data_IF_681677837493
#
_entry.id   IF_681677837493
#
_cell.length_a   1.000
_cell.length_b   1.000
_cell.length_c   1.000
_cell.angle_alpha   90.00
_cell.angle_beta   90.00
_cell.angle_gamma   90.00
#
_symmetry.space_group_name_H-M   'P 1'
#
loop_
_entity.id
_entity.type
_entity.pdbx_description
1 polymer ?
#
# COMPACT_ATOMS: atom_id res chain seq x y z
N UNK A 1 0.62 10.77 -33.70
CA UNK A 1 1.23 11.11 -32.53
C UNK A 1 0.80 11.51 -31.29
N UNK A 2 1.14 11.17 -30.33
CA UNK A 2 0.57 11.37 -29.05
C UNK A 2 1.00 12.32 -28.26
N UNK A 3 0.01 12.72 -27.12
CA UNK A 3 0.68 13.53 -25.88
C UNK A 3 1.08 13.14 -24.83
N UNK A 4 2.35 12.28 -25.20
CA UNK A 4 2.97 11.74 -24.10
C UNK A 4 4.20 12.82 -23.43
N UNK A 5 4.62 12.80 -21.91
CA UNK A 5 5.63 13.56 -21.67
C UNK A 5 6.97 12.54 -21.38
N UNK A 6 7.69 12.96 -22.01
CA UNK A 6 8.96 12.56 -21.52
C UNK A 6 10.03 12.46 -20.10
N UNK A 7 10.95 11.56 -20.37
CA UNK A 7 11.37 10.90 -18.53
C UNK A 7 11.67 12.30 -17.92
N UNK A 8 12.46 13.32 -18.69
CA UNK A 8 13.02 14.08 -17.94
C UNK A 8 12.02 15.32 -17.69
N UNK A 9 10.79 15.30 -17.67
CA UNK A 9 9.23 16.11 -17.49
C UNK A 9 9.14 15.21 -16.45
N UNK A 10 9.06 14.11 -16.19
CA UNK A 10 8.40 13.01 -15.30
C UNK A 10 8.90 13.56 -13.98
N UNK A 11 10.47 13.07 -14.57
CA UNK A 11 11.34 12.99 -13.19
C UNK A 11 11.76 14.52 -12.56
N UNK A 12 11.31 15.64 -13.27
CA UNK A 12 11.71 16.46 -12.90
C UNK A 12 10.71 17.18 -11.58
N UNK A 13 9.57 16.65 -12.50
CA UNK A 13 8.41 16.78 -11.83
C UNK A 13 7.76 16.69 -10.02
N UNK A 14 8.35 14.58 -10.44
CA UNK A 14 8.59 14.17 -8.78
C UNK A 14 8.93 14.49 -7.92
N UNK A 15 10.48 15.26 -8.55
CA UNK A 15 11.67 15.59 -7.51
C UNK A 15 11.37 16.98 -6.80
N UNK A 16 10.56 18.09 -7.77
CA UNK A 16 9.39 19.63 -7.24
C UNK A 16 8.53 18.99 -6.14
N UNK A 17 7.71 17.41 -6.07
CA UNK A 17 7.03 17.01 -5.59
C UNK A 17 7.30 16.76 -4.15
N UNK A 18 8.30 15.73 -4.37
CA UNK A 18 8.81 14.98 -3.09
C UNK A 18 9.61 16.47 -1.91
N UNK A 19 10.31 17.34 -2.54
CA UNK A 19 10.81 18.33 -1.74
C UNK A 19 10.00 19.93 -1.47
N UNK A 20 8.85 19.72 -2.51
CA UNK A 20 8.55 21.38 -1.92
C UNK A 20 7.15 21.06 -2.24
N UNK A 21 6.27 20.15 -1.39
CA UNK A 21 4.89 20.06 -1.50
C UNK A 21 4.62 20.71 -0.85
N UNK A 22 4.33 21.37 -0.01
CA UNK A 22 3.51 22.21 0.96
C UNK A 22 3.51 23.64 -0.30
N UNK A 23 4.52 23.89 -0.78
CA UNK A 23 4.28 25.11 -1.18
C UNK A 23 3.73 25.12 -3.07
N UNK A 24 3.00 24.00 -3.37
CA UNK A 24 2.75 23.70 -4.33
C UNK A 24 0.74 23.51 -4.29
N UNK A 25 0.49 24.30 -6.02
CA UNK A 25 -1.24 23.91 -5.47
C UNK A 25 -1.61 23.03 -6.51
N UNK A 26 -2.66 23.16 -6.82
CA UNK A 26 -3.94 22.63 -7.77
C UNK A 26 -3.88 23.11 -8.84
N UNK A 27 -3.73 24.52 -9.08
CA UNK A 27 -4.16 25.33 -10.08
C UNK A 27 -1.86 25.48 -11.05
N UNK A 28 -2.31 25.47 -12.55
CA UNK A 28 -1.07 25.92 -13.20
C UNK A 28 -0.65 27.37 -13.31
N UNK A 29 -1.09 28.10 -13.21
CA UNK A 29 -0.58 29.18 -13.17
C UNK A 29 0.30 29.74 -12.23
N UNK A 30 -0.17 29.33 -10.89
CA UNK A 30 0.37 29.51 -9.54
C UNK A 30 2.30 28.32 -9.58
N UNK A 31 2.25 27.11 -10.22
CA UNK A 31 2.94 26.58 -10.45
C UNK A 31 4.03 26.70 -11.10
N UNK A 32 3.18 27.13 -12.26
CA UNK A 32 4.28 27.55 -13.52
C UNK A 32 5.40 28.54 -12.55
N UNK A 33 5.24 29.71 -11.87
CA UNK A 33 5.85 30.62 -11.71
C UNK A 33 6.59 29.76 -10.15
N UNK A 34 5.93 29.43 -9.33
CA UNK A 34 6.91 28.11 -8.59
C UNK A 34 7.82 27.24 -9.22
N UNK A 35 8.14 26.93 -10.40
CA UNK A 35 8.75 25.87 -10.90
C UNK A 35 9.53 27.01 -11.34
N UNK A 36 10.08 28.32 -11.84
CA UNK A 36 10.61 28.84 -12.09
C UNK A 36 11.27 29.39 -11.30
N UNK A 37 10.95 29.56 -10.27
CA UNK A 37 11.57 29.91 -8.61
C UNK A 37 12.64 29.25 -8.11
N UNK A 38 12.25 27.76 -8.16
CA UNK A 38 12.66 26.59 -7.73
C UNK A 38 14.01 26.10 -8.40
N UNK A 39 13.72 26.04 -9.87
CA UNK A 39 14.57 25.73 -10.86
C UNK A 39 15.25 26.40 -11.87
N UNK A 40 16.02 26.02 -12.15
CA UNK A 40 16.77 26.92 -13.52
C UNK A 40 15.99 26.04 -14.89
N UNK A 41 15.34 26.34 -15.06
CA UNK A 41 15.10 25.46 -16.52
C UNK A 41 15.24 26.61 -17.84
N UNK A 42 15.71 25.87 -18.84
CA UNK A 42 16.59 26.30 -19.88
C UNK A 42 15.12 26.83 -21.13
N UNK A 43 14.43 26.13 -21.03
CA UNK A 43 12.96 26.93 -21.81
C UNK A 43 11.79 27.31 -21.40
N UNK A 44 10.69 27.88 -21.90
CA UNK A 44 9.32 28.18 -21.31
C UNK A 44 8.39 26.78 -22.10
N UNK A 45 9.16 26.07 -22.90
CA UNK A 45 8.81 25.15 -23.25
C UNK A 45 8.15 23.58 -22.62
N UNK A 46 9.94 23.73 -21.87
CA UNK A 46 9.99 22.66 -20.78
C UNK A 46 9.55 22.66 -19.25
N UNK A 47 9.56 23.85 -18.97
CA UNK A 47 8.83 25.08 -17.30
C UNK A 47 7.29 24.04 -17.85
N UNK A 48 6.99 25.08 -19.03
CA UNK A 48 5.48 24.54 -19.00
C UNK A 48 4.63 22.96 -18.86
N UNK A 49 5.57 22.52 -19.64
CA UNK A 49 5.58 20.55 -19.35
C UNK A 49 5.63 20.20 -17.93
N UNK A 50 6.62 20.78 -17.35
CA UNK A 50 7.04 20.71 -16.10
C UNK A 50 5.91 21.02 -15.03
N UNK A 51 5.46 21.86 -14.79
CA UNK A 51 4.24 22.71 -14.40
C UNK A 51 3.20 21.98 -14.58
N UNK A 52 2.82 21.70 -15.50
CA UNK A 52 1.15 20.92 -16.58
C UNK A 52 1.53 19.47 -15.97
N UNK A 53 2.86 18.89 -15.50
CA UNK A 53 2.83 17.65 -15.14
C UNK A 53 2.65 17.44 -13.67
N UNK A 54 3.55 18.71 -13.03
CA UNK A 54 3.32 18.99 -11.37
C UNK A 54 2.04 18.84 -11.05
N UNK A 55 1.13 19.98 -11.69
CA UNK A 55 -0.77 19.58 -11.38
C UNK A 55 -1.27 18.64 -11.60
N UNK A 56 -1.05 17.78 -12.63
CA UNK A 56 -1.73 16.78 -12.44
C UNK A 56 -1.51 15.11 -11.73
N UNK A 57 -0.01 15.46 -10.94
CA UNK A 57 0.18 14.56 -10.40
C UNK A 57 -0.43 14.98 -8.63
N UNK A 58 -0.33 16.15 -8.35
CA UNK A 58 -1.13 16.94 -7.30
C UNK A 58 -2.89 16.60 -7.13
N UNK A 59 -3.37 16.82 -8.55
CA UNK A 59 -4.38 15.96 -8.83
C UNK A 59 -4.79 14.75 -8.06
N UNK A 60 -3.63 13.66 -8.38
CA UNK A 60 -3.96 12.37 -8.33
C UNK A 60 -3.29 12.13 -6.89
N UNK A 61 -2.54 13.15 -6.35
CA UNK A 61 -2.43 12.74 -5.08
C UNK A 61 -3.38 12.95 -4.03
N UNK A 62 -4.17 14.31 -4.11
CA UNK A 62 -5.26 14.14 -3.27
C UNK A 62 -6.29 13.10 -3.63
N UNK A 63 -6.28 12.12 -4.64
CA UNK A 63 -7.37 11.20 -4.68
C UNK A 63 -6.76 9.88 -4.15
N UNK A 64 -5.21 10.03 -3.94
CA UNK A 64 -4.57 8.65 -2.93
C UNK A 64 -3.13 8.86 -3.35
N UNK A 65 -2.35 7.85 -2.48
CA UNK A 65 -0.92 7.76 -3.23
C UNK A 65 -0.53 7.32 -4.24
N UNK A 66 0.36 8.02 -5.07
CA UNK A 66 0.97 8.08 -6.15
C UNK A 66 2.55 7.42 -6.42
N UNK A 67 2.61 6.30 -7.34
CA UNK A 67 3.62 5.51 -7.14
C UNK A 67 4.90 6.37 -7.46
N UNK A 68 5.99 6.37 -6.61
CA UNK A 68 7.55 6.52 -6.42
C UNK A 68 7.47 8.28 -6.81
N UNK A 69 6.57 8.62 -5.79
CA UNK A 69 6.45 9.81 -5.22
C UNK A 69 6.47 9.67 -3.55
N UNK A 70 7.40 10.23 -2.18
CA UNK A 70 7.25 10.02 -1.41
C UNK A 70 7.39 11.91 -0.83
N UNK A 71 6.12 11.97 0.36
CA UNK A 71 6.73 13.47 0.74
C UNK A 71 6.47 12.86 1.64
N UNK A 72 6.98 14.34 2.78
CA UNK A 72 7.12 13.82 4.27
C UNK A 72 5.93 14.01 4.73
N UNK A 73 4.70 14.61 4.66
CA UNK A 73 3.17 14.48 5.60
C UNK A 73 3.31 12.91 5.41
N UNK A 74 3.46 12.17 3.96
CA UNK A 74 2.77 10.89 3.85
C UNK A 74 4.31 9.86 4.56
N UNK A 75 4.99 10.32 4.85
CA UNK A 75 6.07 9.76 5.60
C UNK A 75 5.83 9.51 6.98
N UNK A 76 4.74 10.58 7.46
CA UNK A 76 4.19 10.85 9.18
C UNK A 76 3.60 10.21 9.07
N UNK A 77 2.64 10.20 7.92
CA UNK A 77 1.50 9.32 8.26
C UNK A 77 1.46 7.90 8.22
N UNK A 78 2.37 7.16 7.84
CA UNK A 78 2.60 6.32 7.18
C UNK A 78 3.42 5.39 8.62
N UNK A 79 4.13 6.40 9.37
CA UNK A 79 4.62 5.75 10.55
C UNK A 79 3.77 5.62 11.83
N UNK A 80 3.01 6.81 11.77
CA UNK A 80 1.78 6.66 12.60
C UNK A 80 0.94 5.63 12.50
N UNK A 81 0.68 5.04 11.36
CA UNK A 81 -0.30 3.78 11.10
C UNK A 81 0.68 2.47 11.46
N UNK A 82 2.22 2.33 10.86
CA UNK A 82 2.69 1.41 11.19
C UNK A 82 2.94 1.37 13.11
N UNK A 83 2.86 2.18 13.74
CA UNK A 83 3.18 2.56 15.07
C UNK A 83 2.17 2.25 15.82
N UNK A 84 0.32 1.77 15.11
CA UNK A 84 -0.66 1.38 15.67
C UNK A 84 -0.39 0.07 16.05
N UNK A 85 -0.36 0.38 17.97
CA UNK A 85 -0.82 -1.07 18.47
C UNK A 85 -2.18 -1.00 18.92
N UNK A 86 -2.95 -2.39 18.98
CA UNK A 86 -3.92 -2.37 19.52
C UNK A 86 -4.22 -2.24 21.24
N UNK A 87 -5.23 -1.91 21.68
CA UNK A 87 -5.37 -1.97 22.80
C UNK A 87 -5.24 -3.12 23.52
N UNK A 88 -5.59 -4.30 22.91
CA UNK A 88 -5.81 -5.87 23.14
C UNK A 88 -5.14 -6.19 21.88
N UNK A 89 -4.17 -6.86 22.34
CA UNK A 89 -3.25 -8.05 21.74
C UNK A 89 -4.18 -9.32 20.90
N UNK A 90 -4.21 -9.24 19.57
CA UNK A 90 -4.84 -10.45 18.97
C UNK A 90 -4.52 -11.69 19.20
N UNK A 91 -2.93 -11.87 19.85
CA UNK A 91 -2.51 -13.29 19.95
C UNK A 91 -2.64 -13.03 22.09
N UNK A 92 -3.79 -12.34 22.72
CA UNK A 92 -4.30 -12.80 24.09
C UNK A 92 -4.87 -13.45 24.25
N UNK A 93 -4.73 -14.79 24.22
CA UNK A 93 -5.83 -15.68 24.66
C UNK A 93 -6.84 -15.86 25.40
N UNK A 94 -6.56 -15.15 26.52
CA UNK A 94 -7.56 -14.67 27.64
C UNK A 94 -7.97 -13.72 27.69
N UNK A 95 -8.48 -12.96 26.54
CA UNK A 95 -9.59 -11.20 25.84
C UNK A 95 -10.09 -11.89 24.74
N UNK A 96 -9.74 -12.78 23.43
CA UNK A 96 -10.23 -13.03 22.79
C UNK A 96 -11.57 -14.02 22.48
N UNK A 97 -12.85 -13.36 22.09
CA UNK A 97 -13.97 -13.66 21.86
C UNK A 97 -14.45 -15.07 21.86
N UNK A 98 -13.74 -15.27 20.22
CA UNK A 98 -13.72 -16.83 19.77
C UNK A 98 -13.36 -17.98 20.22
N UNK A 99 -12.35 -17.77 21.33
CA UNK A 99 -11.89 -19.08 22.11
C UNK A 99 -11.59 -19.18 23.03
N UNK A 100 -12.33 -18.26 23.91
CA UNK A 100 -12.91 -18.40 25.42
C UNK A 100 -11.91 -19.06 26.40
N UNK A 101 -10.65 -18.39 26.28
CA UNK A 101 -9.34 -18.57 27.08
C UNK A 101 -8.81 -19.71 26.28
N UNK A 102 -8.79 -20.17 25.57
CA UNK A 102 -8.39 -21.97 24.65
C UNK A 102 -8.00 -21.59 23.43
N UNK A 103 -6.33 -22.14 23.31
CA UNK A 103 -6.09 -22.17 21.54
C UNK A 103 -6.02 -23.83 21.11
N UNK A 104 -7.19 -23.36 20.02
CA UNK A 104 -7.66 -24.53 19.30
C UNK A 104 -6.20 -25.21 18.96
N UNK A 105 -5.75 -26.47 19.06
CA UNK A 105 -4.73 -27.45 18.43
C UNK A 105 -5.18 -28.62 18.05
N UNK A 106 -4.19 -29.05 16.93
CA UNK A 106 -4.12 -30.63 16.65
C UNK A 106 -3.54 -31.59 17.92
N UNK A 107 -4.10 -32.70 17.45
CA UNK A 107 -3.89 -33.80 18.37
C UNK A 107 -2.12 -33.83 18.19
N UNK A 108 -1.74 -34.15 17.32
CA UNK A 108 -0.09 -33.90 17.18
C UNK A 108 0.98 -32.87 18.17
N UNK A 109 0.39 -31.74 17.48
CA UNK A 109 0.63 -30.75 18.36
C UNK A 109 0.42 -30.27 19.74
N UNK A 110 -0.09 -31.18 20.42
CA UNK A 110 -0.47 -30.79 21.75
C UNK A 110 0.40 -31.99 22.40
N UNK A 111 0.75 -33.49 21.55
CA UNK A 111 1.61 -34.02 22.27
C UNK A 111 3.13 -33.41 22.09
N UNK A 112 3.50 -32.58 21.12
CA UNK A 112 4.94 -31.76 21.13
C UNK A 112 4.60 -30.77 22.24
N UNK A 113 3.73 -30.17 22.57
CA UNK A 113 3.61 -29.12 23.59
C UNK A 113 4.31 -29.95 25.04
N UNK A 114 3.27 -31.34 25.10
CA UNK A 114 3.60 -31.74 26.25
C UNK A 114 5.29 -31.76 26.19
N UNK A 115 5.89 -32.62 24.90
CA UNK A 115 7.85 -32.64 24.98
C UNK A 115 7.99 -31.69 24.95
N UNK A 116 7.73 -30.38 25.25
CA UNK A 116 8.64 -29.07 25.46
C UNK A 116 8.60 -28.33 26.62
N UNK A 117 7.58 -29.46 27.14
CA UNK A 117 7.16 -28.95 28.71
C UNK A 117 6.43 -28.19 28.75
N UNK A 118 5.31 -27.68 27.53
CA UNK A 118 4.53 -26.39 28.13
C UNK A 118 3.05 -26.72 28.13
N UNK A 119 3.11 -27.70 29.29
CA UNK A 119 1.45 -28.63 29.51
C UNK A 119 0.59 -27.59 30.14
N UNK A 120 0.84 -26.39 30.44
CA UNK A 120 0.63 -25.47 31.52
C UNK A 120 -0.96 -24.28 30.80
N UNK A 121 -0.30 -24.59 29.54
CA UNK A 121 -1.22 -23.81 28.19
C UNK A 121 -2.43 -24.46 27.94
N UNK A 122 -3.83 -23.51 28.16
CA UNK A 122 -5.01 -24.22 28.14
C UNK A 122 -5.12 -24.35 26.48
N UNK A 123 -5.51 -25.45 26.18
CA UNK A 123 -5.70 -26.07 24.62
C UNK A 123 -6.98 -26.62 24.52
N UNK A 124 -7.42 -26.59 23.60
CA UNK A 124 -8.91 -27.24 23.01
C UNK A 124 -8.22 -28.09 21.75
N UNK A 125 -8.59 -29.03 21.80
CA UNK A 125 -8.37 -30.29 20.91
C UNK A 125 -9.45 -30.29 19.43
N UNK A 126 -8.91 -30.05 18.54
CA UNK A 126 -10.21 -29.93 17.44
C UNK A 126 -9.50 -30.98 16.14
N UNK A 127 -10.45 -32.20 16.07
CA UNK A 127 -9.91 -33.21 14.98
C UNK A 127 -9.74 -32.22 13.99
N UNK A 128 -8.94 -32.39 13.06
CA UNK A 128 -8.69 -31.81 11.66
C UNK A 128 -9.39 -33.01 10.85
N UNK A 129 -10.62 -32.35 10.26
CA UNK A 129 -11.53 -32.89 8.86
C UNK A 129 -10.67 -32.63 7.94
N UNK A 130 -10.14 -33.59 7.29
CA UNK A 130 -9.60 -33.19 5.85
C UNK A 130 -10.47 -32.59 4.84
N UNK A 131 -11.20 -31.10 4.58
CA UNK A 131 -11.83 -30.90 3.83
C UNK A 131 -10.98 -31.07 2.37
N UNK A 132 -11.47 -32.02 1.91
CA UNK A 132 -11.19 -32.51 0.65
C UNK A 132 -11.12 -30.63 0.17
N UNK A 133 -10.02 -30.51 -0.65
CA UNK A 133 -9.81 -29.24 -0.95
C UNK A 133 -10.23 -29.32 -2.69
N UNK A 134 -11.78 -29.24 -3.30
CA UNK A 134 -12.29 -29.52 -4.21
C UNK A 134 -11.24 -28.92 -5.25
N UNK A 135 -10.51 -29.65 -6.01
CA UNK A 135 -9.49 -29.67 -6.68
C UNK A 135 -9.87 -28.55 -7.52
N UNK A 136 -9.36 -27.11 -7.78
CA UNK A 136 -9.92 -26.30 -8.51
C UNK A 136 -9.66 -26.85 -10.31
N UNK A 137 -10.98 -27.25 -10.98
CA UNK A 137 -10.91 -27.89 -11.89
C UNK A 137 -9.66 -27.39 -13.11
N UNK A 138 -8.99 -27.80 -13.66
CA UNK A 138 -7.95 -27.27 -14.02
C UNK A 138 -8.48 -26.21 -15.27
N UNK A 139 -8.75 -24.61 -15.18
CA UNK A 139 -8.75 -24.00 -16.18
C UNK A 139 -8.79 -24.41 -17.29
N UNK A 140 -9.69 -24.60 -18.05
CA UNK A 140 -9.43 -25.08 -19.39
C UNK A 140 -9.42 -23.56 -20.14
N UNK A 141 -7.92 -23.39 -21.04
CA UNK A 141 -7.95 -22.66 -21.96
C UNK A 141 -8.90 -22.55 -22.76
N UNK A 142 -9.43 -21.66 -22.95
CA UNK A 142 -10.68 -21.27 -23.42
C UNK A 142 -12.01 -19.98 -22.91
N UNK A 143 -12.26 -19.99 -21.95
CA UNK A 143 -12.91 -19.40 -21.53
C UNK A 143 -13.06 -18.08 -20.97
N UNK A 144 -12.10 -17.36 -22.22
CA UNK A 144 -12.28 -15.84 -22.42
C UNK A 144 -13.21 -15.09 -23.16
N UNK A 145 -14.04 -14.69 -22.59
CA UNK A 145 -14.43 -13.65 -23.42
C UNK A 145 -13.94 -13.02 -24.60
N UNK A 146 -14.65 -12.41 -26.40
CA UNK A 146 -14.09 -12.14 -26.77
C UNK A 146 -13.79 -10.71 -26.65
N UNK A 147 -12.40 -9.80 -26.78
CA UNK A 147 -12.80 -8.84 -26.46
C UNK A 147 -13.68 -7.85 -27.36
N UNK A 148 -14.74 -6.76 -26.54
CA UNK A 148 -15.48 -6.10 -27.65
C UNK A 148 -14.26 -5.10 -28.71
N UNK A 149 -14.08 -5.10 -29.43
CA UNK A 149 -13.66 -3.67 -30.01
C UNK A 149 -14.69 -2.45 -30.06
#
# INVERSE_FOLDING_TARGET
>A
MGRVRTKTVKKSAKVIIERYYPKLTLDFETNKRICDEIAIIASKRLRNKIAGYTTHLMKRIQRGPVRGISFKLQEEERERKDQYVPEVSALDFTQNSESGGQLDVDGETKDLLKHLGFESIPVNVIPVSQQQVPERGGRRYGDRPPRRD
#
